data_IF_198439982550
#
_entry.id   IF_198439982550
#
_cell.length_a   1.000
_cell.length_b   1.000
_cell.length_c   1.000
_cell.angle_alpha   90.00
_cell.angle_beta   90.00
_cell.angle_gamma   90.00
#
_symmetry.space_group_name_H-M   'P 1'
#
loop_
_entity.id
_entity.type
_entity.pdbx_description
1 polymer ?
#
# COMPACT_ATOMS: atom_id res chain seq x y z
N UNK A 1 -13.04 -16.92 4.37
CA UNK A 1 -11.87 -15.61 4.08
C UNK A 1 -11.51 -15.20 5.32
N UNK A 2 -9.66 -15.97 5.57
CA UNK A 2 -9.63 -15.10 6.97
C UNK A 2 -9.13 -13.89 6.58
N UNK A 3 -9.60 -12.85 7.33
CA UNK A 3 -9.07 -11.57 7.13
C UNK A 3 -7.81 -11.74 7.87
N UNK A 4 -6.99 -11.13 7.27
CA UNK A 4 -5.94 -10.96 7.32
C UNK A 4 -5.57 -9.89 8.19
N UNK A 5 -5.59 -10.18 9.66
CA UNK A 5 -5.24 -8.98 10.66
C UNK A 5 -4.26 -8.61 10.37
N UNK A 6 -3.91 -6.95 10.03
CA UNK A 6 -2.65 -5.98 10.20
C UNK A 6 -3.16 -4.99 10.82
N UNK A 7 -2.17 -4.51 12.08
CA UNK A 7 -2.40 -3.61 12.98
C UNK A 7 -1.13 -2.48 12.76
N UNK A 8 -1.82 -1.11 12.31
CA UNK A 8 -1.15 -0.05 11.83
C UNK A 8 -0.27 0.48 13.31
N UNK A 9 0.82 0.96 12.64
CA UNK A 9 1.12 1.85 13.64
C UNK A 9 1.01 3.15 14.27
N UNK A 10 0.57 3.66 15.42
CA UNK A 10 0.11 5.03 16.32
C UNK A 10 0.12 6.07 15.00
N UNK A 11 0.99 6.58 14.02
CA UNK A 11 1.13 6.97 13.22
C UNK A 11 0.78 7.18 11.91
N UNK A 12 0.77 5.95 11.42
CA UNK A 12 0.95 5.84 9.90
C UNK A 12 0.26 6.73 9.30
N UNK A 13 -1.02 7.35 9.63
CA UNK A 13 -2.06 7.88 8.94
C UNK A 13 -1.70 9.54 9.14
N UNK A 14 -0.83 9.75 10.25
CA UNK A 14 -0.27 11.03 10.30
C UNK A 14 0.62 11.43 9.56
N UNK A 15 1.61 10.49 9.13
CA UNK A 15 2.58 10.26 8.37
C UNK A 15 2.49 10.37 7.05
N UNK A 16 1.63 9.68 6.57
CA UNK A 16 0.58 9.61 5.23
C UNK A 16 0.19 11.04 4.62
N UNK A 17 -0.99 11.53 6.19
CA UNK A 17 -1.26 12.86 5.55
C UNK A 17 -0.22 14.07 5.39
N UNK A 18 0.62 14.22 6.43
CA UNK A 18 2.18 15.08 6.18
C UNK A 18 2.67 14.22 4.85
N UNK A 19 3.00 14.01 4.47
CA UNK A 19 3.75 13.31 3.07
C UNK A 19 2.66 13.68 1.91
N UNK A 20 1.32 13.42 1.76
CA UNK A 20 0.20 13.85 0.89
C UNK A 20 0.53 15.16 0.83
N UNK A 21 0.04 16.12 1.75
CA UNK A 21 0.19 17.61 2.06
C UNK A 21 1.07 18.12 1.73
N UNK A 22 2.35 17.37 1.79
CA UNK A 22 3.84 18.02 1.41
C UNK A 22 3.88 18.52 -0.56
N UNK A 23 3.24 17.36 -1.36
CA UNK A 23 3.85 17.25 -2.37
C UNK A 23 1.54 17.27 -3.30
N UNK A 24 1.26 18.47 -3.70
CA UNK A 24 -0.19 18.06 -4.66
C UNK A 24 0.06 16.89 -5.51
N UNK A 25 1.46 16.57 -6.48
CA UNK A 25 1.30 15.35 -6.99
C UNK A 25 1.74 14.23 -6.35
N UNK A 26 1.41 13.93 -5.10
CA UNK A 26 1.25 12.40 -4.49
C UNK A 26 -0.09 12.05 -4.32
N UNK A 27 -0.24 10.76 -5.49
CA UNK A 27 -1.14 10.40 -5.61
C UNK A 27 -1.56 9.62 -4.52
N UNK A 28 -0.79 8.30 -4.17
CA UNK A 28 -0.35 7.41 -3.32
C UNK A 28 0.53 6.84 -2.59
N UNK A 29 0.58 6.67 -1.55
CA UNK A 29 1.54 6.53 -0.36
C UNK A 29 1.59 5.06 -0.19
N UNK A 30 3.35 3.94 -0.28
CA UNK A 30 2.80 2.57 0.02
C UNK A 30 3.53 2.49 1.43
N UNK A 31 2.94 2.03 2.44
CA UNK A 31 3.14 1.31 3.51
C UNK A 31 3.33 0.48 3.27
N UNK A 32 4.61 -0.12 3.89
CA UNK A 32 5.51 -1.03 4.28
C UNK A 32 5.14 -2.15 5.04
N UNK A 33 4.32 -3.41 4.87
CA UNK A 33 3.97 -4.74 5.65
C UNK A 33 5.64 -5.27 6.37
N UNK A 34 5.44 -5.44 7.52
CA UNK A 34 6.58 -6.24 8.21
C UNK A 34 5.57 -7.25 8.74
N UNK A 35 6.12 -8.45 8.76
CA UNK A 35 5.82 -9.79 9.73
C UNK A 35 5.96 -10.01 10.48
N UNK A 36 4.70 -10.23 11.83
CA UNK A 36 4.78 -9.77 13.11
C UNK A 36 4.94 -11.21 13.49
N UNK A 37 6.02 -11.92 14.00
CA UNK A 37 6.02 -13.33 14.78
C UNK A 37 7.25 -13.71 14.90
N UNK A 38 7.55 -14.43 15.97
CA UNK A 38 8.97 -14.81 16.46
C UNK A 38 9.48 -16.48 15.52
N UNK A 39 8.64 -16.71 15.15
CA UNK A 39 8.92 -18.19 14.71
C UNK A 39 9.81 -18.04 13.46
N UNK A 40 10.33 -19.14 12.58
CA UNK A 40 11.11 -19.54 11.59
C UNK A 40 10.39 -18.99 10.43
N UNK A 41 8.96 -19.21 10.30
CA UNK A 41 8.08 -19.03 9.03
C UNK A 41 8.25 -17.31 9.10
N UNK A 42 7.90 -17.07 9.91
CA UNK A 42 7.76 -15.33 10.13
C UNK A 42 8.84 -14.68 9.76
N UNK A 43 10.05 -15.19 10.30
CA UNK A 43 11.32 -14.34 9.62
C UNK A 43 11.57 -14.56 8.53
N UNK A 44 11.44 -15.61 7.80
CA UNK A 44 11.41 -15.73 6.25
C UNK A 44 10.75 -15.26 5.45
N UNK A 45 9.39 -15.02 5.80
CA UNK A 45 8.28 -14.44 4.89
C UNK A 45 8.61 -12.95 5.29
N UNK A 46 9.18 -12.02 6.53
CA UNK A 46 9.83 -11.20 6.60
C UNK A 46 10.81 -10.29 5.51
N UNK A 47 12.04 -11.34 5.81
CA UNK A 47 13.10 -11.33 4.86
C UNK A 47 12.45 -11.29 3.16
N UNK A 48 11.69 -12.06 2.76
CA UNK A 48 11.01 -12.09 1.37
C UNK A 48 10.58 -10.65 1.12
N UNK A 49 9.73 -10.52 2.08
CA UNK A 49 8.76 -9.18 1.78
C UNK A 49 9.76 -8.15 1.81
N UNK A 50 10.99 -8.09 2.64
CA UNK A 50 12.05 -6.55 2.52
C UNK A 50 12.81 -6.69 1.25
N UNK A 51 12.64 -7.66 -0.30
CA UNK A 51 13.17 -7.47 -1.19
C UNK A 51 11.99 -6.47 -1.82
N UNK A 52 10.82 -7.07 -1.94
CA UNK A 52 10.10 -6.10 -2.34
C UNK A 52 9.83 -4.33 -2.15
N UNK A 53 10.40 -3.97 -0.92
CA UNK A 53 10.39 -2.88 -0.68
C UNK A 53 10.73 -1.57 -1.73
N UNK A 54 10.16 -0.77 -1.99
CA UNK A 54 10.04 0.29 -3.26
C UNK A 54 9.76 -0.39 -4.70
N UNK A 55 9.52 -1.54 -5.32
CA UNK A 55 9.29 -1.85 -5.66
C UNK A 55 8.08 -1.82 -6.57
N UNK A 56 7.25 -1.92 -7.73
CA UNK A 56 6.10 -2.20 -8.53
C UNK A 56 5.57 -3.21 -7.86
N UNK A 57 5.86 -3.99 -6.99
CA UNK A 57 4.85 -5.24 -7.13
C UNK A 57 4.24 -4.88 -5.80
N UNK A 58 4.58 -3.85 -4.68
CA UNK A 58 3.72 -2.81 -3.65
C UNK A 58 2.94 -2.07 -4.23
N UNK A 59 1.79 -2.00 -3.29
CA UNK A 59 0.60 -1.13 -3.61
C UNK A 59 0.51 -0.29 -2.74
N UNK A 60 -0.13 1.18 -3.14
CA UNK A 60 -0.22 2.18 -2.23
C UNK A 60 -1.49 1.25 -1.10
N UNK A 61 -1.38 1.88 0.49
CA UNK A 61 -1.99 1.39 1.33
C UNK A 61 -2.44 2.51 1.87
N UNK A 62 -2.64 3.76 1.28
CA UNK A 62 -2.86 5.28 1.12
C UNK A 62 -3.10 6.32 0.00
N UNK A 63 -4.36 6.45 -0.09
CA UNK A 63 -4.53 7.15 -1.51
C UNK A 63 -4.96 8.12 -1.45
N UNK A 64 -4.94 9.17 -2.38
CA UNK A 64 -4.92 10.79 -2.44
C UNK A 64 -6.67 10.48 -3.02
N UNK A 65 -7.78 10.85 -2.55
CA UNK A 65 -9.12 10.85 -3.04
C UNK A 65 -9.60 11.02 -4.66
N UNK A 66 -9.04 12.76 -4.55
CA UNK A 66 -9.24 13.39 -6.18
C UNK A 66 -8.32 12.27 -7.38
N UNK A 67 -7.02 12.18 -6.61
CA UNK A 67 -6.28 11.86 -7.81
C UNK A 67 -6.62 9.90 -8.54
N UNK A 68 -7.07 9.59 -7.17
CA UNK A 68 -7.60 8.25 -7.47
C UNK A 68 -8.76 8.32 -8.36
N UNK A 69 -9.91 9.38 -7.78
CA UNK A 69 -10.78 9.06 -9.01
C UNK A 69 -10.60 9.22 -10.44
N UNK A 70 -9.93 10.54 -10.16
CA UNK A 70 -9.30 11.37 -11.79
C UNK A 70 -8.49 9.75 -12.90
N UNK A 71 -7.56 8.94 -12.06
CA UNK A 71 -7.38 7.64 -12.70
C UNK A 71 -8.02 6.58 -12.93
N UNK A 72 -9.51 6.86 -12.72
CA UNK A 72 -10.71 5.96 -13.03
C UNK A 72 -11.21 5.07 -11.70
N UNK A 73 -10.25 5.35 -10.22
CA UNK A 73 -10.97 4.59 -8.88
C UNK A 73 -10.57 3.01 -8.74
N UNK A 74 -10.98 2.47 -8.48
CA UNK A 74 -11.01 0.97 -8.24
C UNK A 74 -11.80 0.35 -9.36
N UNK A 75 -11.46 -0.72 -10.17
CA UNK A 75 -12.03 -1.63 -11.14
C UNK A 75 -12.64 -2.70 -10.22
N UNK A 76 -14.05 -2.45 -10.28
CA UNK A 76 -15.09 -3.40 -9.46
C UNK A 76 -15.13 -4.97 -10.33
N UNK A 77 -14.68 -5.29 -11.37
CA UNK A 77 -14.61 -6.72 -12.42
C UNK A 77 -13.68 -7.20 -11.77
N UNK A 78 -12.37 -6.27 -10.99
CA UNK A 78 -10.79 -6.89 -10.82
C UNK A 78 -10.90 -7.43 -9.43
N UNK A 79 -10.59 -8.86 -9.31
CA UNK A 79 -10.62 -9.75 -7.99
C UNK A 79 -9.36 -9.66 -7.33
N UNK A 80 -9.02 -9.32 -6.19
CA UNK A 80 -7.15 -9.78 -5.63
C UNK A 80 -6.10 -8.47 -6.02
N UNK A 81 -6.17 -7.22 -7.30
CA UNK A 81 -5.27 -7.08 -7.96
C UNK A 81 -5.87 -5.63 -7.95
N UNK A 82 -6.95 -5.25 -7.11
CA UNK A 82 -7.24 -3.95 -7.57
C UNK A 82 -6.45 -2.61 -7.44
N UNK A 83 -5.90 -2.60 -6.15
CA UNK A 83 -5.17 -1.30 -5.89
C UNK A 83 -3.47 -1.38 -6.31
N UNK A 84 -3.21 -2.92 -7.40
CA UNK A 84 -1.96 -2.83 -8.17
C UNK A 84 -2.33 -2.40 -9.50
N UNK A 85 -3.73 -2.44 -10.13
CA UNK A 85 -4.28 -1.26 -11.10
C UNK A 85 -3.88 0.02 -11.31
N UNK A 86 -4.75 0.57 -9.77
CA UNK A 86 -4.66 1.90 -9.42
C UNK A 86 -3.50 2.38 -9.39
N UNK A 87 -2.42 1.68 -8.70
CA UNK A 87 -1.09 2.14 -8.39
C UNK A 87 -0.49 2.29 -9.81
N UNK A 88 -0.72 1.57 -10.81
CA UNK A 88 0.23 1.97 -12.20
C UNK A 88 -1.02 2.85 -13.08
N UNK A 89 -2.00 3.23 -12.81
CA UNK A 89 -3.04 4.34 -13.73
C UNK A 89 -2.58 5.58 -12.53
N UNK A 90 -2.06 5.33 -11.58
CA UNK A 90 -1.38 7.02 -10.68
C UNK A 90 0.05 7.14 -11.28
N UNK A 91 0.68 6.47 -11.60
CA UNK A 91 2.09 6.33 -12.61
C UNK A 91 2.21 6.91 -13.78
N UNK A 92 1.09 6.81 -14.79
CA UNK A 92 1.31 7.35 -15.93
C UNK A 92 0.61 8.84 -16.10
#
# INVERSE_FOLDING_TARGET
MSSKTMELTPRVVEECVKLAESDPGVGGIVIPERSVGNNYWAKVRDLEKSFYVRTPIESPGFLRRDLAIKAGGFDEDIVFYEEATLHTRLRS
#
